data_IF_492335670227
#
_entry.id   IF_492335670227
#
_cell.length_a   1.000
_cell.length_b   1.000
_cell.length_c   1.000
_cell.angle_alpha   90.00
_cell.angle_beta   90.00
_cell.angle_gamma   90.00
#
_symmetry.space_group_name_H-M   'P 1'
#
loop_
_entity.id
_entity.type
_entity.pdbx_description
1 polymer ?
#
# COMPACT_ATOMS: atom_id res chain seq x y z
N UNK A 1 1.49 -6.72 -5.62
CA UNK A 1 0.20 -6.71 -4.52
C UNK A 1 -1.24 -6.59 -5.42
N UNK A 2 -1.23 -5.87 -6.56
CA UNK A 2 -2.21 -5.89 -7.42
C UNK A 2 -3.07 -6.88 -7.79
N UNK A 3 -2.33 -8.21 -8.12
CA UNK A 3 -2.80 -9.29 -8.51
C UNK A 3 -3.72 -9.92 -7.38
N UNK A 4 -3.46 -9.65 -6.54
CA UNK A 4 -4.19 -9.50 -4.98
C UNK A 4 -4.88 -8.83 -4.88
N UNK A 5 -4.87 -7.66 -4.91
CA UNK A 5 -5.81 -6.91 -4.31
C UNK A 5 -5.63 -5.46 -5.47
N UNK A 6 -7.06 -5.03 -6.09
CA UNK A 6 -6.72 -4.17 -7.14
C UNK A 6 -7.61 -3.44 -7.12
N UNK A 7 -8.66 -3.58 -6.39
CA UNK A 7 -10.26 -3.22 -5.93
C UNK A 7 -11.40 -3.82 -6.55
N UNK A 8 -11.29 -4.59 -7.90
CA UNK A 8 -11.67 -5.23 -8.45
C UNK A 8 -12.01 -6.69 -8.91
N UNK A 9 -10.74 -6.49 -9.53
CA UNK A 9 -10.52 -8.41 -10.32
C UNK A 9 -9.07 -9.32 -9.36
N UNK A 10 -8.71 -8.39 -8.49
CA UNK A 10 -7.60 -9.08 -7.91
C UNK A 10 -7.84 -10.68 -6.84
N UNK A 11 -7.24 -11.52 -6.40
CA UNK A 11 -7.80 -13.03 -5.93
C UNK A 11 -8.61 -12.76 -4.83
N UNK A 12 -7.92 -11.64 -4.19
CA UNK A 12 -8.49 -11.45 -2.61
C UNK A 12 -9.94 -10.65 -2.82
N UNK A 13 -10.17 -9.52 -3.99
CA UNK A 13 -11.21 -9.17 -4.42
C UNK A 13 -12.02 -10.05 -4.37
N UNK A 14 -12.01 -10.90 -5.44
CA UNK A 14 -12.70 -12.28 -6.12
C UNK A 14 -13.58 -12.81 -5.54
N UNK A 15 -12.27 -13.46 -4.34
CA UNK A 15 -12.06 -14.82 -3.73
C UNK A 15 -13.03 -14.57 -2.22
N UNK A 16 -12.22 -13.28 -1.54
CA UNK A 16 -12.92 -12.90 0.04
C UNK A 16 -13.54 -11.99 -0.39
N UNK A 17 -13.58 -10.50 -0.68
CA UNK A 17 -14.13 -9.68 -0.78
C UNK A 17 -15.56 -9.78 -1.13
N UNK A 18 -15.75 -9.79 -2.71
CA UNK A 18 -16.89 -10.40 -3.14
C UNK A 18 -17.42 -11.29 -2.94
N UNK A 19 -17.08 -12.29 -2.65
CA UNK A 19 -18.16 -13.41 -2.38
C UNK A 19 -18.16 -13.26 -0.38
N UNK A 20 -18.28 -12.35 -0.38
CA UNK A 20 -18.35 -11.21 1.52
C UNK A 20 -17.73 -12.86 2.41
N UNK A 21 -16.74 -13.53 2.01
CA UNK A 21 -16.03 -14.29 2.86
C UNK A 21 -15.13 -13.80 4.06
N UNK A 22 -15.39 -12.46 4.02
CA UNK A 22 -14.21 -11.68 5.38
C UNK A 22 -15.64 -10.31 5.06
N UNK A 23 -15.39 -8.93 6.15
CA UNK A 23 -15.95 -8.01 6.12
C UNK A 23 -15.36 -7.26 4.79
N UNK A 24 -13.74 -7.43 4.64
CA UNK A 24 -13.01 -6.78 3.90
C UNK A 24 -11.54 -7.15 3.64
N UNK A 25 -11.03 -7.11 2.71
CA UNK A 25 -9.23 -7.35 3.18
C UNK A 25 -8.58 -6.61 1.77
N UNK A 26 -7.39 -6.34 1.80
CA UNK A 26 -6.89 -5.96 0.96
C UNK A 26 -5.22 -5.99 1.16
N UNK A 27 -4.66 -6.19 -0.21
CA UNK A 27 -3.21 -6.17 -0.41
C UNK A 27 -2.38 -4.65 -0.63
N UNK A 28 -1.13 -4.76 0.38
CA UNK A 28 -0.55 -3.49 -0.29
C UNK A 28 0.99 -3.51 -0.19
N UNK A 29 1.50 -2.74 -1.02
CA UNK A 29 3.16 -2.82 -0.72
C UNK A 29 3.80 -1.49 -0.67
N UNK A 30 4.64 -0.95 0.63
CA UNK A 30 5.78 -0.03 0.77
C UNK A 30 7.00 -0.16 0.42
N UNK A 31 7.79 0.59 -0.36
CA UNK A 31 8.87 0.67 -1.12
C UNK A 31 9.47 1.84 -0.40
N UNK A 32 10.52 1.77 0.37
CA UNK A 32 11.46 2.80 1.00
C UNK A 32 13.07 2.44 0.48
N UNK A 33 14.13 2.85 0.20
CA UNK A 33 15.12 3.73 0.20
C UNK A 33 16.52 2.36 1.02
N UNK A 34 15.64 2.17 2.03
CA UNK A 34 16.03 1.01 3.02
C UNK A 34 15.61 -0.40 3.18
N UNK A 35 14.08 -0.47 3.09
CA UNK A 35 13.47 -1.28 3.04
C UNK A 35 11.95 -1.26 2.56
N UNK A 36 10.87 -2.79 2.42
CA UNK A 36 10.27 -2.85 1.79
C UNK A 36 9.23 -3.36 2.66
N UNK A 37 7.91 -3.55 2.81
CA UNK A 37 7.13 -4.28 3.63
C UNK A 37 5.62 -4.64 2.38
N UNK A 38 5.41 -5.90 2.57
CA UNK A 38 4.18 -6.42 1.81
C UNK A 38 3.16 -6.70 2.67
N UNK A 39 2.00 -5.66 2.77
CA UNK A 39 1.04 -5.86 4.08
C UNK A 39 -0.01 -6.44 3.38
N UNK A 40 -0.91 -7.13 4.31
CA UNK A 40 -2.01 -7.82 3.73
C UNK A 40 -3.14 -7.57 5.67
N UNK A 41 -4.48 -6.52 4.94
CA UNK A 41 -5.20 -6.31 5.68
C UNK A 41 -6.10 -6.80 5.66
N UNK A 42 -6.55 -7.61 6.69
CA UNK A 42 -7.80 -8.15 6.52
C UNK A 42 -9.18 -8.12 7.80
N UNK A 43 -10.30 -7.70 7.50
CA UNK A 43 -11.27 -7.71 9.06
C UNK A 43 -12.32 -8.74 8.62
N UNK A 44 -12.34 -9.67 9.93
CA UNK A 44 -13.45 -10.51 10.10
C UNK A 44 -15.02 -10.21 10.33
N UNK A 45 -15.74 -11.11 9.64
CA UNK A 45 -17.33 -11.10 9.71
C UNK A 45 -17.71 -10.77 11.53
N UNK A 46 -18.87 -10.58 11.33
CA UNK A 46 -19.76 -10.54 12.39
C UNK A 46 -19.00 -12.24 13.45
N UNK A 47 -18.97 -12.86 14.39
CA UNK A 47 -18.99 -14.26 14.87
C UNK A 47 -17.45 -15.23 14.44
N UNK A 48 -16.95 -14.48 12.93
CA UNK A 48 -15.41 -14.89 12.65
C UNK A 48 -14.39 -14.81 13.19
N UNK A 49 -13.47 -16.15 13.17
CA UNK A 49 -12.62 -15.89 14.16
C UNK A 49 -11.05 -15.24 13.22
N UNK A 50 -10.16 -14.54 14.01
CA UNK A 50 -8.94 -14.02 13.19
C UNK A 50 -8.17 -14.85 12.42
N UNK A 51 -8.42 -16.55 13.48
CA UNK A 51 -7.58 -17.53 12.36
C UNK A 51 -7.95 -17.78 11.08
N UNK A 52 -9.35 -18.34 11.45
CA UNK A 52 -10.08 -18.33 9.85
C UNK A 52 -9.68 -17.37 8.81
N UNK A 53 -9.65 -16.23 9.49
CA UNK A 53 -9.54 -14.30 8.34
C UNK A 53 -7.86 -14.90 8.23
N UNK A 54 -7.26 -15.24 8.82
CA UNK A 54 -5.83 -15.21 8.49
C UNK A 54 -5.60 -16.86 7.42
N UNK A 55 -6.25 -17.87 7.31
CA UNK A 55 -6.24 -18.83 6.60
C UNK A 55 -6.87 -18.93 5.58
N UNK A 56 -8.03 -18.31 5.35
CA UNK A 56 -8.29 -17.30 4.11
C UNK A 56 -7.43 -16.67 3.17
N UNK A 57 -6.65 -15.49 4.15
CA UNK A 57 -5.74 -14.76 3.37
C UNK A 57 -4.46 -16.04 2.71
N UNK A 58 -3.97 -16.71 3.80
CA UNK A 58 -3.04 -17.59 2.93
C UNK A 58 -2.96 -18.61 2.20
N UNK A 59 -4.55 -19.07 1.91
CA UNK A 59 -5.15 -19.67 0.51
C UNK A 59 -5.24 -18.56 -0.48
N UNK A 60 -5.03 -17.21 -0.41
CA UNK A 60 -5.21 -16.50 -1.64
C UNK A 60 -3.71 -16.73 -1.93
N UNK A 61 -3.15 -16.15 -0.97
CA UNK A 61 -1.18 -16.40 -1.42
C UNK A 61 -0.29 -17.65 -1.78
N UNK A 62 -1.32 -18.93 -1.36
CA UNK A 62 -1.24 -20.15 -2.32
C UNK A 62 -1.48 -20.08 -3.69
N UNK A 63 -2.63 -19.56 -3.87
CA UNK A 63 -3.17 -19.93 -5.15
C UNK A 63 -1.84 -18.47 -6.20
N UNK A 64 -1.65 -17.62 -5.62
CA UNK A 64 -0.20 -16.52 -6.35
C UNK A 64 0.76 -17.59 -6.57
N UNK A 65 0.70 -17.72 -5.35
CA UNK A 65 2.59 -19.06 -5.46
C UNK A 65 2.25 -20.28 -6.62
N UNK A 66 1.34 -20.80 -7.16
CA UNK A 66 0.80 -21.77 -7.51
C UNK A 66 0.32 -21.56 -9.00
N UNK A 67 0.26 -19.79 -9.41
CA UNK A 67 0.09 -18.90 -10.83
C UNK A 67 -1.40 -19.32 -11.19
N UNK A 68 -2.47 -20.18 -9.81
CA UNK A 68 -3.85 -20.15 -10.67
C UNK A 68 -4.66 -18.70 -10.51
N UNK A 69 -4.25 -17.86 -11.15
CA UNK A 69 -4.84 -16.88 -11.93
C UNK A 69 -5.05 -16.56 -13.25
N UNK A 70 -5.65 -15.52 -13.80
CA UNK A 70 -5.61 -15.47 -15.30
C UNK A 70 -4.73 -14.43 -15.73
N UNK A 71 -3.83 -14.79 -16.81
CA UNK A 71 -3.36 -14.09 -17.40
C UNK A 71 -3.69 -12.53 -17.89
N UNK A 72 -5.02 -12.98 -17.86
CA UNK A 72 -5.98 -11.30 -18.35
C UNK A 72 -5.54 -10.23 -17.20
N UNK A 73 -5.98 -10.99 -16.08
CA UNK A 73 -5.61 -10.70 -14.53
C UNK A 73 -4.27 -9.32 -14.75
N UNK A 74 -3.15 -9.93 -15.14
CA UNK A 74 -1.48 -9.25 -15.33
C UNK A 74 -2.04 -8.17 -16.65
N UNK A 75 -2.66 -8.86 -17.96
CA UNK A 75 -2.52 -7.59 -18.70
C UNK A 75 -3.67 -6.55 -18.28
N UNK A 76 -4.73 -6.74 -17.75
CA UNK A 76 -5.19 -5.64 -17.27
C UNK A 76 -4.85 -4.61 -16.08
N UNK A 77 -4.40 -5.40 -15.00
CA UNK A 77 -3.62 -4.50 -14.25
C UNK A 77 -2.59 -3.69 -15.03
N UNK A 78 -1.36 -4.01 -15.86
CA UNK A 78 -0.54 -3.58 -16.27
C UNK A 78 -1.49 -2.11 -17.30
N UNK A 79 -2.16 -2.63 -18.20
CA UNK A 79 -3.14 -1.60 -18.78
C UNK A 79 -3.84 -0.80 -17.78
N UNK A 80 -4.24 -0.27 -16.45
CA UNK A 80 -4.98 -0.02 -15.27
C UNK A 80 -4.05 0.81 -15.03
N UNK A 81 -2.29 0.50 -14.70
CA UNK A 81 -1.08 1.45 -14.59
C UNK A 81 -1.16 2.25 -15.38
N UNK A 82 -0.62 1.75 -16.79
CA UNK A 82 -0.79 3.04 -17.54
C UNK A 82 -1.82 3.67 -17.62
N UNK A 83 -2.97 3.61 -17.76
CA UNK A 83 -3.76 5.19 -17.41
C UNK A 83 -3.70 5.74 -16.14
N UNK A 84 -3.41 5.10 -15.36
CA UNK A 84 -2.86 6.05 -13.60
C UNK A 84 -2.26 6.69 -14.13
N UNK A 85 -0.73 6.21 -14.91
CA UNK A 85 0.25 7.31 -14.96
C UNK A 85 -0.21 8.41 -16.03
N UNK A 86 -0.74 7.63 -17.24
CA UNK A 86 -1.55 8.89 -18.22
C UNK A 86 -2.36 10.42 -18.08
N UNK A 87 -3.21 9.76 -16.80
CA UNK A 87 -3.64 10.93 -15.98
C UNK A 87 -2.75 11.79 -14.98
N UNK A 88 -1.93 10.70 -14.33
CA UNK A 88 -1.23 11.48 -13.17
C UNK A 88 -0.03 12.63 -14.16
N UNK A 89 0.22 12.47 -15.17
CA UNK A 89 1.04 13.08 -16.44
C UNK A 89 0.17 14.43 -16.80
N UNK A 90 -1.03 14.45 -16.70
CA UNK A 90 -2.22 15.83 -17.28
C UNK A 90 -1.43 16.69 -15.77
N UNK A 91 -1.48 16.59 -14.81
CA UNK A 91 -1.26 17.09 -13.82
C UNK A 91 0.24 17.84 -13.36
N UNK A 92 -0.13 18.62 -13.29
CA UNK A 92 1.41 19.94 -12.78
C UNK A 92 1.83 19.12 -11.48
N UNK A 93 0.98 18.74 -11.00
CA UNK A 93 1.56 18.75 -9.39
C UNK A 93 2.14 17.27 -9.01
N UNK A 94 1.21 16.49 -10.15
CA UNK A 94 1.37 15.03 -9.86
C UNK A 94 2.80 15.29 -10.25
N UNK A 95 3.16 15.94 -11.98
CA UNK A 95 4.52 15.61 -12.19
C UNK A 95 5.52 16.46 -11.40
N UNK A 96 5.55 17.14 -10.65
CA UNK A 96 6.38 17.52 -9.42
C UNK A 96 6.88 16.72 -8.37
N UNK A 97 5.52 15.98 -7.93
CA UNK A 97 5.42 14.84 -7.05
C UNK A 97 6.53 13.38 -7.39
N UNK A 98 6.19 13.29 -8.67
CA UNK A 98 6.84 12.29 -9.10
C UNK A 98 8.63 12.94 -9.37
N UNK A 99 9.45 13.82 -9.52
CA UNK A 99 10.80 14.49 -9.51
C UNK A 99 10.88 14.37 -7.66
N UNK A 100 9.84 14.68 -7.25
CA UNK A 100 10.27 14.65 -5.59
C UNK A 100 10.51 13.15 -5.03
N UNK A 101 9.78 12.45 -5.36
CA UNK A 101 9.70 10.72 -5.03
C UNK A 101 10.47 10.29 -5.90
N UNK A 102 11.12 10.08 -6.74
CA UNK A 102 12.54 9.97 -7.61
C UNK A 102 13.57 10.38 -6.56
N UNK A 103 13.75 11.88 -5.98
CA UNK A 103 14.68 11.53 -5.52
C UNK A 103 14.96 11.30 -4.10
N UNK A 104 13.79 11.24 -3.09
CA UNK A 104 13.52 10.96 -2.57
C UNK A 104 14.17 9.23 -2.17
N UNK A 105 13.62 8.83 -3.10
CA UNK A 105 13.78 7.19 -3.37
C UNK A 105 15.09 6.55 -4.29
N UNK A 106 16.01 8.22 -4.30
CA UNK A 106 17.37 7.74 -5.22
C UNK A 106 16.72 6.96 -6.51
N UNK A 107 15.75 7.26 -6.68
CA UNK A 107 15.72 6.58 -8.72
C UNK A 107 16.25 7.40 -9.28
N UNK A 108 16.84 6.73 -10.36
CA UNK A 108 17.34 7.48 -11.74
C UNK A 108 15.90 7.77 -12.46
N UNK A 109 15.95 8.99 -12.99
CA UNK A 109 15.02 9.66 -13.56
C UNK A 109 14.67 8.67 -14.98
N UNK A 110 15.66 8.53 -16.21
CA UNK A 110 15.58 7.30 -16.86
C UNK A 110 14.76 5.98 -16.14
N UNK A 111 15.08 5.36 -15.20
CA UNK A 111 14.37 4.38 -14.47
C UNK A 111 12.62 4.53 -14.28
N UNK A 112 12.69 6.24 -13.86
CA UNK A 112 11.47 6.26 -13.57
C UNK A 112 10.42 7.01 -15.04
N UNK A 113 11.06 7.45 -15.81
CA UNK A 113 10.34 7.61 -17.35
C UNK A 113 10.21 5.93 -17.81
N UNK A 114 11.15 5.02 -17.50
CA UNK A 114 10.63 3.73 -18.17
C UNK A 114 10.26 2.79 -17.48
N UNK A 115 9.76 3.30 -16.46
CA UNK A 115 8.69 2.16 -15.46
C UNK A 115 7.70 1.77 -15.79
N UNK A 116 6.69 2.36 -16.92
CA UNK A 116 5.34 1.79 -17.91
C UNK A 116 6.34 0.32 -18.87
N UNK A 117 7.26 1.10 -19.16
CA UNK A 117 7.99 -0.11 -20.70
C UNK A 117 8.63 -1.29 -19.86
N UNK A 118 8.93 -1.30 -18.59
CA UNK A 118 9.71 -1.81 -17.78
C UNK A 118 8.42 -3.18 -17.14
N UNK A 119 7.48 -1.99 -16.45
CA UNK A 119 5.86 -3.18 -16.46
C UNK A 119 5.47 -3.71 -17.43
N UNK A 120 5.48 -3.36 -18.56
CA UNK A 120 5.16 -3.74 -19.58
C UNK A 120 5.48 -5.73 -20.29
N UNK A 121 7.10 -5.76 -19.68
CA UNK A 121 7.84 -7.22 -19.68
C UNK A 121 7.61 -7.75 -19.22
N UNK A 122 6.63 -7.75 -17.48
CA UNK A 122 6.30 -8.20 -16.73
C UNK A 122 5.50 -9.70 -16.69
N UNK A 123 6.48 -10.76 -16.97
CA UNK A 123 5.49 -12.07 -17.43
C UNK A 123 4.45 -12.41 -15.89
N UNK A 124 3.14 -13.42 -16.36
CA UNK A 124 3.00 -14.16 -14.73
C UNK A 124 4.09 -15.34 -14.40
N UNK A 125 4.83 -15.69 -15.05
CA UNK A 125 5.91 -16.36 -14.17
C UNK A 125 6.97 -15.36 -13.91
N UNK A 126 7.16 -14.56 -13.95
CA UNK A 126 7.66 -13.45 -12.63
C UNK A 126 7.11 -13.21 -11.92
N UNK A 127 5.82 -13.52 -11.74
CA UNK A 127 4.94 -12.83 -10.37
C UNK A 127 5.41 -13.94 -9.37
N UNK A 128 5.19 -15.53 -10.25
CA UNK A 128 5.25 -16.44 -9.68
C UNK A 128 6.38 -16.42 -8.40
N UNK A 129 7.31 -16.67 -9.29
CA UNK A 129 8.55 -16.14 -8.49
C UNK A 129 8.68 -15.48 -7.64
N UNK A 130 8.36 -14.61 -8.28
CA UNK A 130 8.27 -13.48 -7.22
C UNK A 130 7.49 -13.75 -5.58
N UNK A 131 6.75 -14.52 -5.62
CA UNK A 131 5.39 -14.54 -4.80
C UNK A 131 6.12 -15.91 -3.74
N UNK A 132 7.01 -17.06 -5.22
CA UNK A 132 7.50 -17.88 -3.70
C UNK A 132 8.68 -17.24 -3.59
N UNK A 133 9.67 -16.65 -3.60
CA UNK A 133 11.05 -16.22 -3.26
C UNK A 133 10.29 -15.35 -1.91
N UNK A 134 9.36 -14.57 -2.13
CA UNK A 134 9.35 -13.38 -1.03
C UNK A 134 7.99 -13.67 0.33
N UNK A 135 6.83 -14.45 -0.15
CA UNK A 135 5.77 -14.98 0.15
C UNK A 135 5.59 -16.05 1.07
N UNK A 136 6.66 -16.75 1.22
CA UNK A 136 7.12 -18.17 1.51
C UNK A 136 6.64 -18.36 3.04
N UNK A 137 6.26 -19.55 3.29
CA UNK A 137 5.31 -20.16 4.83
C UNK A 137 6.12 -19.45 5.93
N UNK A 138 7.37 -19.08 5.95
CA UNK A 138 8.53 -19.16 7.07
C UNK A 138 8.99 -17.37 7.15
N UNK A 139 8.44 -16.42 6.39
CA UNK A 139 8.37 -15.15 5.75
C UNK A 139 7.62 -13.92 6.22
N UNK A 140 6.49 -14.32 7.39
CA UNK A 140 5.79 -13.47 7.67
C UNK A 140 5.20 -12.83 8.72
N UNK A 141 4.65 -12.30 9.27
CA UNK A 141 4.50 -12.15 10.83
C UNK A 141 2.71 -11.99 10.84
N UNK A 142 1.99 -12.50 11.88
CA UNK A 142 0.48 -12.30 11.99
C UNK A 142 0.16 -11.10 13.55
N UNK A 143 -0.52 -9.80 12.81
CA UNK A 143 -0.61 -9.13 14.02
C UNK A 143 -2.26 -9.34 14.15
N UNK A 144 -2.57 -9.59 15.06
CA UNK A 144 -3.99 -9.57 15.60
C UNK A 144 -4.60 -8.44 16.36
N UNK A 145 -5.23 -7.64 15.98
CA UNK A 145 -6.01 -6.27 16.55
C UNK A 145 -7.10 -7.16 17.21
N UNK A 146 -6.88 -7.23 18.52
CA UNK A 146 -8.30 -7.61 19.70
C UNK A 146 -8.68 -6.63 20.13
N UNK A 147 -10.07 -7.20 20.53
CA UNK A 147 -11.10 -5.79 21.67
C UNK A 147 -10.54 -6.57 23.06
N UNK A 148 -10.58 -5.08 23.47
CA UNK A 148 -9.66 -5.18 25.09
C UNK A 148 -9.09 -4.34 25.16
N UNK A 149 -8.81 -3.93 26.35
CA UNK A 149 -7.57 -2.85 27.15
C UNK A 149 -5.98 -4.09 27.39
N UNK A 150 -5.18 -3.36 26.67
CA UNK A 150 -4.30 -3.92 27.03
C UNK A 150 -3.35 -3.36 28.50
N UNK A 151 -3.31 -4.38 29.32
CA UNK A 151 -2.83 -4.12 30.85
C UNK A 151 -1.57 -4.23 30.68
N UNK A 152 -0.60 -4.64 29.91
CA UNK A 152 1.01 -4.65 30.26
C UNK A 152 2.08 -4.13 29.47
N UNK A 153 0.92 -2.78 28.86
CA UNK A 153 1.28 -1.15 28.23
C UNK A 153 2.43 -0.63 29.78
N UNK A 154 3.15 -0.25 30.20
CA UNK A 154 3.66 0.85 30.60
C UNK A 154 3.44 2.50 29.99
N UNK A 155 2.69 2.32 30.68
CA UNK A 155 2.65 4.21 30.81
C UNK A 155 3.66 4.85 30.97
N UNK A 156 4.47 5.32 30.12
CA UNK A 156 5.55 6.17 30.05
C UNK A 156 5.38 7.81 30.41
N UNK A 157 5.79 8.24 32.01
CA UNK A 157 4.98 9.77 32.03
C UNK A 157 5.57 10.28 30.60
N UNK A 158 4.49 11.33 29.98
CA UNK A 158 4.70 12.15 29.02
C UNK A 158 5.85 13.25 29.40
N UNK A 159 7.08 13.41 28.79
CA UNK A 159 7.94 14.90 29.05
C UNK A 159 7.26 15.95 29.06
N UNK A 160 7.53 16.90 29.82
CA UNK A 160 7.10 18.74 30.25
C UNK A 160 7.41 19.35 29.17
N UNK A 161 6.26 19.42 28.39
CA UNK A 161 6.49 20.52 26.99
C UNK A 161 6.42 21.69 27.36
N UNK A 162 7.40 22.45 27.31
CA UNK A 162 7.73 23.54 27.38
C UNK A 162 6.71 24.64 26.62
N UNK A 163 5.84 25.12 27.29
CA UNK A 163 5.34 25.92 26.24
C UNK A 163 5.72 27.41 25.55
N UNK A 164 5.93 26.72 24.27
CA UNK A 164 6.23 28.01 23.07
C UNK A 164 5.65 29.13 23.27
N UNK A 165 6.11 30.18 23.79
CA UNK A 165 5.23 31.61 23.84
C UNK A 165 5.61 32.22 22.28
N UNK A 166 4.38 31.85 21.63
CA UNK A 166 3.61 32.49 20.42
C UNK A 166 3.73 33.96 20.20
N UNK A 167 4.01 34.84 19.77
CA UNK A 167 3.17 35.78 19.87
C UNK A 167 1.83 35.68 18.70
N UNK A 168 0.87 35.97 19.30
CA UNK A 168 -0.58 35.48 18.13
C UNK A 168 -0.75 36.94 17.43
N UNK A 169 -0.12 37.90 17.92
CA UNK A 169 -0.39 39.52 17.27
C UNK A 169 0.44 39.65 16.13
N UNK A 170 1.93 38.54 16.05
CA UNK A 170 2.72 39.45 15.28
C UNK A 170 1.96 38.92 13.58
N UNK A 171 1.81 39.21 13.08
CA UNK A 171 1.85 39.55 11.57
C UNK A 171 2.98 39.44 10.32
N UNK A 172 3.08 38.40 9.62
CA UNK A 172 4.53 38.87 8.36
C UNK A 172 3.74 40.19 7.59
N UNK A 173 4.67 41.23 7.35
CA UNK A 173 4.88 42.19 6.41
C UNK A 173 3.69 41.72 5.11
N UNK A 174 3.95 40.32 4.50
CA UNK A 174 3.18 40.26 3.54
C UNK A 174 1.65 39.89 3.96
N UNK A 175 1.76 39.40 4.89
CA UNK A 175 -0.28 39.44 5.34
C UNK A 175 -0.78 41.01 5.64
N UNK A 176 -0.09 41.63 6.16
CA UNK A 176 -0.22 42.63 6.41
C UNK A 176 -0.83 43.99 5.09
N UNK A 177 0.18 43.62 4.09
CA UNK A 177 0.13 43.57 2.98
C UNK A 177 -1.31 43.76 2.06
N UNK A 178 -1.17 42.21 2.18
CA UNK A 178 -3.24 41.69 1.69
C UNK A 178 -3.91 42.36 2.05
N UNK A 179 -4.15 42.62 3.54
CA UNK A 179 -4.83 43.02 4.48
C UNK A 179 -5.19 44.44 3.96
N UNK A 180 -4.39 45.47 3.60
CA UNK A 180 -4.57 46.86 3.39
C UNK A 180 -4.76 46.81 2.03
N UNK A 181 -4.94 46.00 1.31
CA UNK A 181 -5.59 46.31 -0.43
C UNK A 181 -7.11 45.49 -0.37
#
# INVERSE_FOLDING_TARGET
SYILSNGSAGLIDLNLNQQQKVLGAQAMSYTRPDAGEFLIMANPKHGQTLDEVKDLVLAEIAKLRAGEFDEALLTGTINNMKLRQMRMLESNSDRADMFVQSFINGTDWADEVAWIENLSKVTKQDVIDWANKYLSDNSYVVIYKRQGEDKTVQKVSAPKITPIKANRDAQSAFLAEIQAT
#
